data_IF_045044107331
#
_entry.id   IF_045044107331
#
_cell.length_a   1.000
_cell.length_b   1.000
_cell.length_c   1.000
_cell.angle_alpha   90.00
_cell.angle_beta   90.00
_cell.angle_gamma   90.00
#
_symmetry.space_group_name_H-M   'P 1'
#
loop_
_entity.id
_entity.type
_entity.pdbx_description
1 polymer ?
#
# COMPACT_ATOMS: atom_id res chain seq x y z
N UNK A 1 10.78 8.25 -4.71
CA UNK A 1 9.60 9.24 -5.28
C UNK A 1 10.03 10.16 -5.52
N UNK A 2 8.91 11.05 -6.70
CA UNK A 2 9.50 12.01 -6.64
C UNK A 2 8.19 13.31 -6.33
N UNK A 3 8.26 14.66 -6.05
CA UNK A 3 7.75 15.18 -4.77
C UNK A 3 6.19 15.01 -4.67
N UNK A 4 5.73 15.00 -6.16
CA UNK A 4 3.95 14.37 -6.08
C UNK A 4 3.67 12.93 -5.69
N UNK A 5 4.43 12.01 -5.55
CA UNK A 5 4.38 10.44 -4.97
C UNK A 5 4.33 10.46 -4.00
N UNK A 6 5.50 11.55 -3.02
CA UNK A 6 5.72 11.51 -1.99
C UNK A 6 5.01 12.22 -0.86
N UNK A 7 3.94 13.30 -1.43
CA UNK A 7 2.88 14.09 -1.44
C UNK A 7 1.99 12.50 -1.15
N UNK A 8 1.66 11.99 -2.28
CA UNK A 8 0.67 10.96 -2.11
C UNK A 8 0.76 10.26 -1.13
N UNK A 9 1.84 9.53 -0.58
CA UNK A 9 2.29 8.93 0.55
C UNK A 9 1.91 9.42 1.83
N UNK A 10 2.51 10.74 1.75
CA UNK A 10 2.31 11.69 2.94
C UNK A 10 0.89 11.59 3.50
N UNK A 11 0.24 11.96 2.83
CA UNK A 11 -1.51 12.44 2.82
C UNK A 11 -2.24 10.72 2.76
N UNK A 12 -1.72 9.77 2.49
CA UNK A 12 -2.48 8.41 2.88
C UNK A 12 -1.81 8.45 4.69
N UNK A 13 -0.83 8.71 4.77
CA UNK A 13 -0.71 8.51 6.41
C UNK A 13 -1.06 9.02 7.13
N UNK A 14 -1.74 10.58 6.77
CA UNK A 14 -2.66 11.72 7.37
C UNK A 14 -3.89 12.18 7.25
N UNK A 15 -4.31 11.62 6.80
CA UNK A 15 -5.20 12.01 6.12
C UNK A 15 -6.71 10.67 6.50
N UNK A 16 -7.64 11.14 6.96
CA UNK A 16 -8.90 9.43 6.98
C UNK A 16 -9.25 9.54 5.22
N UNK A 17 -8.94 9.65 4.71
CA UNK A 17 -8.97 9.68 2.99
C UNK A 17 -8.66 10.42 1.92
N UNK A 18 -7.69 9.70 1.34
CA UNK A 18 -6.86 10.29 0.38
C UNK A 18 -6.69 9.75 -0.91
N UNK A 19 -7.25 10.95 -2.56
CA UNK A 19 -7.71 10.17 -3.66
C UNK A 19 -6.14 10.48 -4.36
N UNK A 20 -5.61 9.66 -5.13
CA UNK A 20 -4.10 9.60 -5.23
C UNK A 20 -4.79 9.28 -7.11
N UNK A 21 -4.19 10.87 -8.07
CA UNK A 21 -5.04 10.42 -9.06
C UNK A 21 -3.57 11.08 -10.17
N UNK A 22 -3.27 10.35 -11.52
CA UNK A 22 -2.61 10.64 -12.29
C UNK A 22 -2.74 9.93 -13.60
N UNK A 23 -2.23 10.23 -14.87
CA UNK A 23 -2.37 9.60 -15.95
C UNK A 23 -1.57 8.11 -16.19
N UNK A 24 -1.52 7.31 -17.35
CA UNK A 24 -1.04 6.59 -17.50
C UNK A 24 0.44 6.86 -17.53
N UNK A 25 0.87 5.42 -16.72
CA UNK A 25 2.34 5.42 -16.65
C UNK A 25 2.88 6.32 -15.85
N UNK A 26 2.31 7.32 -14.72
CA UNK A 26 2.64 8.15 -13.50
C UNK A 26 2.83 7.10 -12.24
N UNK A 27 3.19 5.82 -12.41
CA UNK A 27 4.03 5.29 -11.03
C UNK A 27 2.74 5.10 -10.14
N UNK A 28 1.26 5.06 -9.99
CA UNK A 28 0.62 5.07 -9.59
C UNK A 28 0.50 3.67 -8.52
N UNK A 29 0.68 2.26 -9.20
CA UNK A 29 0.91 1.15 -8.87
C UNK A 29 1.86 1.25 -7.59
N UNK A 30 3.21 1.86 -8.44
CA UNK A 30 4.22 2.11 -7.34
C UNK A 30 3.73 2.92 -5.63
N UNK A 31 3.95 4.07 -6.01
CA UNK A 31 2.47 4.74 -5.13
C UNK A 31 1.61 3.99 -4.02
N UNK A 32 0.38 3.36 -4.70
CA UNK A 32 0.20 2.29 -3.42
C UNK A 32 0.67 1.38 -3.28
N UNK A 33 1.96 0.65 -3.47
CA UNK A 33 2.85 -0.49 -3.18
C UNK A 33 3.29 0.50 -1.50
N UNK A 34 3.80 1.64 -2.02
CA UNK A 34 4.62 2.74 -0.95
C UNK A 34 3.71 3.27 -0.14
N UNK A 35 2.29 3.45 -0.06
CA UNK A 35 1.45 3.08 0.93
C UNK A 35 1.13 2.31 1.75
N UNK A 36 0.56 0.85 0.81
CA UNK A 36 0.64 -0.16 1.92
C UNK A 36 2.38 -0.55 2.43
N UNK A 37 3.16 0.08 2.34
CA UNK A 37 4.11 -0.48 2.78
C UNK A 37 4.58 0.33 3.97
N UNK A 38 4.42 1.66 3.95
CA UNK A 38 4.58 2.13 4.97
C UNK A 38 3.14 2.07 6.30
N UNK A 39 1.80 1.98 5.90
CA UNK A 39 1.05 1.47 6.64
C UNK A 39 1.47 0.31 6.97
N UNK A 40 1.55 -0.89 6.69
CA UNK A 40 2.24 -1.98 7.63
C UNK A 40 3.28 -1.99 8.83
N UNK A 41 4.17 -1.48 8.37
CA UNK A 41 5.38 -0.41 9.28
C UNK A 41 4.42 0.02 10.55
N UNK A 42 3.38 0.80 10.37
CA UNK A 42 2.96 1.28 11.49
C UNK A 42 2.13 0.73 12.23
N UNK A 43 1.03 -0.48 11.21
CA UNK A 43 0.46 -1.31 12.29
C UNK A 43 1.17 -2.21 12.81
N UNK A 44 2.82 -2.52 12.34
CA UNK A 44 3.56 -3.49 13.13
C UNK A 44 4.41 -3.02 14.49
N UNK A 45 4.69 -1.20 14.14
CA UNK A 45 4.99 -0.51 15.51
C UNK A 45 3.80 -0.14 16.48
N UNK A 46 2.77 -0.17 16.39
CA UNK A 46 1.20 -0.35 17.10
C UNK A 46 0.46 -1.65 17.66
N UNK A 47 1.75 -2.55 17.18
CA UNK A 47 0.97 -3.79 17.55
C UNK A 47 1.66 -4.21 19.06
N UNK A 48 1.03 -4.84 20.11
CA UNK A 48 1.65 -4.89 21.15
C UNK A 48 2.06 -6.43 21.63
N UNK A 49 3.59 -6.64 22.08
CA UNK A 49 4.18 -7.87 22.56
C UNK A 49 3.14 -9.08 22.20
N UNK A 50 3.07 -9.47 21.20
CA UNK A 50 2.28 -10.99 21.41
C UNK A 50 1.12 -10.88 20.22
N UNK A 51 0.46 -9.83 20.13
CA UNK A 51 0.11 -9.57 19.32
C UNK A 51 -0.16 -9.79 17.89
N UNK A 52 -0.96 -9.94 17.13
CA UNK A 52 -0.51 -9.51 15.61
C UNK A 52 -1.28 -8.54 15.04
N UNK A 53 -0.22 -7.76 13.74
CA UNK A 53 -0.39 -6.77 13.75
C UNK A 53 -1.77 -6.45 12.85
N UNK A 54 -2.36 -4.81 12.97
CA UNK A 54 -3.71 -5.03 11.87
C UNK A 54 -3.70 -5.26 10.73
N UNK A 55 -4.85 -6.10 10.32
CA UNK A 55 -4.08 -6.28 8.39
C UNK A 55 -4.65 -5.34 8.28
N UNK A 56 -4.14 -5.64 6.64
CA UNK A 56 -4.38 -3.93 5.69
C UNK A 56 -5.22 -4.51 4.08
N UNK A 57 -6.16 -4.22 4.16
CA UNK A 57 -7.04 -4.42 2.71
C UNK A 57 -6.53 -3.86 2.08
N UNK A 58 -6.36 -4.69 0.84
CA UNK A 58 -5.48 -4.02 -0.82
C UNK A 58 -6.75 -4.56 -1.49
N UNK A 59 -7.23 -3.73 -2.34
CA UNK A 59 -8.36 -4.43 -3.65
C UNK A 59 -8.44 -3.38 -5.05
N UNK A 60 -8.42 -3.97 -5.84
CA UNK A 60 -8.78 -3.47 -7.58
C UNK A 60 -10.27 -3.85 -7.85
N UNK A 61 -10.61 -3.50 -9.41
CA UNK A 61 -11.35 -3.87 -10.00
C UNK A 61 -11.03 -5.19 -11.37
N UNK A 62 -9.70 -5.26 -11.14
CA UNK A 62 -9.32 -6.84 -12.30
C UNK A 62 -8.34 -7.41 -11.11
N UNK A 63 -8.44 -9.03 -11.59
CA UNK A 63 -7.85 -9.69 -10.83
C UNK A 63 -6.72 -9.45 -11.35
N UNK A 64 -5.56 -9.32 -12.88
CA UNK A 64 -4.66 -8.41 -13.28
C UNK A 64 -3.72 -7.30 -12.19
N UNK A 65 -4.53 -6.17 -11.89
CA UNK A 65 -4.45 -5.28 -10.89
C UNK A 65 -3.96 -5.96 -9.38
N UNK A 66 -4.70 -6.89 -9.14
CA UNK A 66 -4.59 -7.64 -7.59
C UNK A 66 -3.47 -8.33 -7.56
N UNK A 67 -3.30 -9.04 -8.68
CA UNK A 67 -1.22 -9.33 -9.03
C UNK A 67 -0.10 -8.46 -8.90
N UNK A 68 -0.62 -7.55 -9.81
CA UNK A 68 0.41 -6.59 -9.78
C UNK A 68 1.09 -6.10 -8.48
N UNK A 69 -0.39 -5.94 -7.69
CA UNK A 69 -0.55 -5.41 -6.16
C UNK A 69 0.29 -6.39 -5.10
N UNK A 70 0.36 -7.78 -5.66
CA UNK A 70 1.01 -8.66 -4.73
C UNK A 70 2.63 -8.97 -5.09
N UNK A 71 2.57 -8.82 -6.12
CA UNK A 71 3.65 -8.94 -7.17
C UNK A 71 4.81 -7.91 -5.82
N UNK A 72 3.97 -7.21 -6.29
CA UNK A 72 4.98 -5.31 -5.81
C UNK A 72 4.82 -5.26 -4.10
N UNK A 73 3.84 -5.89 -3.71
CA UNK A 73 4.17 -5.66 -2.16
C UNK A 73 5.06 -7.29 -1.92
N UNK A 74 4.89 -8.19 -1.91
CA UNK A 74 5.60 -9.26 -1.92
C UNK A 74 7.42 -8.81 -2.53
N UNK A 75 8.06 -8.56 -3.43
CA UNK A 75 8.97 -7.66 -3.73
C UNK A 75 9.75 -6.38 -2.68
N UNK A 76 8.88 -6.18 -2.36
CA UNK A 76 9.51 -4.81 -1.06
C UNK A 76 9.13 -5.20 0.56
N UNK A 77 9.06 -6.88 0.32
CA UNK A 77 8.84 -7.92 1.85
C UNK A 77 7.90 -7.64 2.49
N UNK A 78 6.72 -6.99 2.07
CA UNK A 78 5.57 -7.26 2.77
C UNK A 78 4.90 -9.03 2.89
N UNK A 79 4.31 -9.29 3.93
CA UNK A 79 3.59 -10.60 4.23
C UNK A 79 2.02 -10.52 3.48
N UNK A 80 1.93 -10.55 1.93
CA UNK A 80 0.43 -10.58 1.40
C UNK A 80 0.04 -12.04 1.44
N UNK A 81 -1.32 -12.31 1.08
CA UNK A 81 -1.84 -13.13 1.08
C UNK A 81 -3.27 -12.70 -0.40
N UNK A 82 -3.55 -13.66 -1.05
CA UNK A 82 -4.01 -13.11 -1.91
C UNK A 82 -5.56 -13.82 -1.81
N UNK A 83 -6.95 -13.25 -1.68
CA UNK A 83 -7.89 -13.95 -1.80
C UNK A 83 -8.96 -14.33 -3.24
N UNK A 84 -8.98 -15.34 -3.93
CA UNK A 84 -9.58 -15.81 -4.79
C UNK A 84 -8.54 -16.29 -5.82
#
# INVERSE_FOLDING_TARGET
LNASQSLAVQGAATNRLTLVQGPPGTGKTAVAIRILQHWARLALAQAKPGENPSPILATSDSNIAVDNLVEGCANVGLRVVRLG
#
